data_IF_439328731211
#
_entry.id   IF_439328731211
#
_cell.length_a   1.000
_cell.length_b   1.000
_cell.length_c   1.000
_cell.angle_alpha   90.00
_cell.angle_beta   90.00
_cell.angle_gamma   90.00
#
_symmetry.space_group_name_H-M   'P 1'
#
loop_
_entity.id
_entity.type
_entity.pdbx_description
1 polymer ?
#
# COMPACT_ATOMS: atom_id res chain seq x y z
N UNK A 1 -16.72 3.27 0.15
CA UNK A 1 -14.82 3.02 -0.20
C UNK A 1 -14.78 4.18 0.38
N UNK A 2 -13.84 4.26 0.80
CA UNK A 2 -13.33 5.83 1.35
C UNK A 2 -11.94 5.58 1.11
N UNK A 3 -11.36 6.57 -0.10
CA UNK A 3 -9.95 6.77 -0.81
C UNK A 3 -9.07 7.91 0.40
N UNK A 4 -8.25 7.30 0.48
CA UNK A 4 -7.08 8.35 1.67
C UNK A 4 -6.05 8.44 0.73
N UNK A 5 -5.96 10.32 0.94
CA UNK A 5 -5.18 10.92 -0.43
C UNK A 5 -3.48 10.94 -0.13
N UNK A 6 -2.82 10.72 -1.13
CA UNK A 6 -1.29 10.82 -0.90
C UNK A 6 -0.49 11.57 -0.04
N UNK A 7 -1.29 12.69 0.46
CA UNK A 7 -0.64 13.14 1.73
C UNK A 7 -0.29 12.60 2.60
N UNK A 8 -1.77 11.99 2.96
CA UNK A 8 -1.17 11.30 4.29
C UNK A 8 -0.42 9.60 4.21
N UNK A 9 -0.71 9.50 3.36
CA UNK A 9 0.29 8.18 2.76
C UNK A 9 1.89 8.74 2.66
N UNK A 10 2.02 9.54 2.61
CA UNK A 10 3.28 9.82 2.17
C UNK A 10 4.24 10.24 3.72
N UNK A 11 3.02 10.91 4.47
CA UNK A 11 3.78 10.92 6.12
C UNK A 11 3.66 9.68 6.79
N UNK A 12 3.59 8.68 6.50
CA UNK A 12 4.02 7.51 6.99
C UNK A 12 5.41 7.18 6.87
N UNK A 13 6.19 7.53 8.66
CA UNK A 13 7.42 7.31 9.15
C UNK A 13 7.56 8.59 9.32
N UNK A 14 6.72 9.65 9.04
CA UNK A 14 7.40 11.18 9.69
C UNK A 14 7.01 11.31 10.64
N UNK A 15 7.29 12.89 11.47
CA UNK A 15 6.60 13.45 12.84
C UNK A 15 5.65 14.26 12.39
N UNK A 16 5.45 14.16 11.12
CA UNK A 16 4.33 15.57 10.65
C UNK A 16 3.27 15.12 11.12
N UNK A 17 2.51 16.01 11.28
CA UNK A 17 0.77 16.15 12.43
C UNK A 17 0.11 15.04 11.23
N UNK A 18 0.24 15.19 9.34
CA UNK A 18 -0.72 13.95 8.59
C UNK A 18 -0.18 12.60 9.18
N UNK A 19 0.97 12.20 9.88
CA UNK A 19 0.62 11.12 10.25
C UNK A 19 0.28 10.83 11.38
N UNK A 20 -0.14 11.08 12.11
CA UNK A 20 -0.93 10.97 13.37
C UNK A 20 -2.80 10.70 12.72
N UNK A 21 -3.22 11.82 11.78
CA UNK A 21 -3.65 11.40 11.04
C UNK A 21 -3.96 10.87 10.31
N UNK A 22 -3.44 10.24 9.48
CA UNK A 22 -3.44 8.74 9.13
C UNK A 22 -3.42 7.34 9.16
N UNK A 23 -3.19 7.44 11.46
CA UNK A 23 -3.77 6.40 11.89
C UNK A 23 -5.07 7.05 12.21
N UNK A 24 -5.30 7.91 12.43
CA UNK A 24 -6.63 8.47 12.95
C UNK A 24 -7.52 7.87 11.62
N UNK A 25 -7.35 8.46 10.93
CA UNK A 25 -8.53 7.99 9.33
C UNK A 25 -8.40 6.22 9.22
N UNK A 26 -7.20 5.36 9.97
CA UNK A 26 -7.13 3.82 9.61
C UNK A 26 -8.21 3.62 10.52
N UNK A 27 -7.77 3.98 11.60
CA UNK A 27 -9.12 3.72 12.80
C UNK A 27 -10.27 3.52 12.75
N UNK A 28 -10.42 4.59 12.32
CA UNK A 28 -12.24 4.87 12.26
C UNK A 28 -12.77 4.44 10.96
N UNK A 29 -11.57 4.05 9.79
CA UNK A 29 -12.67 3.29 8.93
C UNK A 29 -12.91 1.91 9.29
N UNK A 30 -11.75 1.12 10.18
CA UNK A 30 -11.98 -0.03 10.56
C UNK A 30 -13.41 0.01 11.41
N UNK A 31 -13.59 0.82 12.74
CA UNK A 31 -13.97 0.93 13.58
C UNK A 31 -15.40 0.99 12.81
N UNK A 32 -15.46 1.93 11.37
CA UNK A 32 -17.38 1.80 11.31
C UNK A 32 -17.08 0.85 9.92
N UNK A 33 -16.43 0.12 9.69
CA UNK A 33 -16.75 -0.99 8.60
C UNK A 33 -16.53 -0.29 6.96
N UNK A 34 -15.57 0.70 6.62
CA UNK A 34 -15.72 1.38 5.78
C UNK A 34 -14.26 0.48 5.00
N UNK A 35 -14.71 0.44 3.89
CA UNK A 35 -13.56 -0.22 3.05
C UNK A 35 -12.85 0.99 2.97
N UNK A 36 -11.28 1.28 3.07
CA UNK A 36 -10.37 2.21 2.63
C UNK A 36 -9.52 2.21 2.00
N UNK A 37 -9.24 2.24 0.92
CA UNK A 37 -8.11 2.53 -0.08
C UNK A 37 -7.09 3.41 0.25
N UNK A 38 -5.72 3.43 0.27
CA UNK A 38 -4.65 4.08 0.83
C UNK A 38 -4.02 4.02 -0.83
N UNK A 39 -4.14 5.59 -0.98
CA UNK A 39 -3.46 5.76 -2.27
C UNK A 39 -2.27 6.52 -1.81
N UNK A 40 -1.17 6.17 -3.48
CA UNK A 40 0.34 7.15 -3.50
C UNK A 40 1.17 6.35 -2.49
N UNK A 41 0.76 4.92 -2.56
CA UNK A 41 1.94 4.03 -1.89
C UNK A 41 3.06 3.80 -2.67
N UNK A 42 4.39 4.22 -2.42
CA UNK A 42 5.55 4.85 -2.88
C UNK A 42 6.51 3.84 -3.13
N UNK A 43 6.61 3.41 -1.56
CA UNK A 43 7.98 2.33 -0.69
C UNK A 43 7.35 1.52 -0.28
N UNK A 44 8.37 0.55 0.26
CA UNK A 44 7.87 -0.92 0.61
C UNK A 44 7.45 -0.69 2.86
N UNK A 45 8.05 0.27 2.78
CA UNK A 45 7.54 0.78 4.40
C UNK A 45 6.48 1.25 4.42
N UNK A 46 5.98 2.54 2.92
CA UNK A 46 4.61 2.61 3.15
C UNK A 46 3.99 1.56 3.64
N UNK A 47 4.18 0.41 2.20
CA UNK A 47 3.01 -0.83 2.20
C UNK A 47 3.23 -1.32 3.80
N UNK A 48 3.95 -1.75 4.16
CA UNK A 48 4.34 -2.57 5.32
C UNK A 48 3.68 -1.86 6.30
N UNK A 49 3.77 -1.01 6.88
CA UNK A 49 2.80 0.32 7.79
C UNK A 49 1.28 -0.08 7.77
N UNK A 50 0.85 0.41 5.84
CA UNK A 50 -0.45 0.05 5.73
C UNK A 50 -1.31 -1.41 6.35
N UNK A 51 0.14 -2.77 5.50
CA UNK A 51 -0.29 -3.65 6.35
C UNK A 51 -0.96 -4.27 7.40
N UNK A 52 0.28 -3.84 8.25
CA UNK A 52 0.02 -3.80 9.32
C UNK A 52 -1.16 -3.29 10.34
N UNK A 53 -1.70 -2.20 9.79
CA UNK A 53 -2.98 -1.20 10.21
C UNK A 53 -4.39 -2.15 9.44
N UNK A 54 -4.15 -3.42 8.51
CA UNK A 54 -5.19 -3.91 7.39
C UNK A 54 -6.04 -2.90 6.74
N UNK A 55 -5.09 -2.12 6.16
CA UNK A 55 -6.11 -1.43 5.50
C UNK A 55 -6.36 -2.24 3.65
N UNK A 56 -7.01 -2.68 3.47
CA UNK A 56 -7.97 -3.49 2.53
C UNK A 56 -7.02 -3.24 1.32
N UNK A 57 -6.58 -2.08 0.69
CA UNK A 57 -6.43 -1.95 -0.55
C UNK A 57 -5.46 -0.69 -0.93
N UNK A 58 -4.22 -1.19 -1.19
CA UNK A 58 -3.06 -0.04 -1.47
C UNK A 58 -3.29 -0.01 -2.91
N UNK A 59 -2.21 1.16 -3.22
CA UNK A 59 -2.37 1.92 -4.79
C UNK A 59 -1.50 3.09 -4.82
N UNK A 60 -0.58 2.74 -5.69
CA UNK A 60 0.39 4.28 -6.02
C UNK A 60 1.36 3.11 -7.29
N UNK A 61 2.80 4.11 -7.42
CA UNK A 61 3.42 3.77 -8.17
C UNK A 61 4.30 2.57 -7.76
N UNK A 62 4.27 1.94 -6.83
CA UNK A 62 4.91 0.84 -6.14
C UNK A 62 4.16 -0.11 -7.15
N UNK A 63 2.95 -0.15 -7.35
CA UNK A 63 2.59 -1.51 -7.51
C UNK A 63 1.55 -1.23 -8.97
N UNK A 64 1.55 -2.35 -9.93
CA UNK A 64 1.20 -2.24 -11.45
C UNK A 64 -0.25 -1.88 -11.34
N UNK A 65 -0.99 -2.63 -10.11
CA UNK A 65 -2.52 -2.06 -10.47
C UNK A 65 -2.91 -2.28 -8.78
N UNK A 66 -3.86 -1.24 -7.91
CA UNK A 66 -4.53 -1.75 -6.68
C UNK A 66 -3.94 -2.85 -6.29
N UNK A 67 -3.49 -3.05 -5.03
CA UNK A 67 -2.77 -4.30 -4.32
C UNK A 67 -3.99 -4.62 -3.13
N UNK A 68 -4.64 -5.68 -3.40
CA UNK A 68 -5.81 -6.19 -2.26
C UNK A 68 -4.12 -6.64 -1.05
N UNK A 69 -4.82 -6.02 0.08
CA UNK A 69 -3.70 -6.93 1.66
C UNK A 69 -3.79 -8.03 1.31
N UNK A 70 -4.18 -8.80 1.18
CA UNK A 70 -3.95 -10.48 1.19
C UNK A 70 -2.89 -11.22 -0.40
N UNK A 71 -2.77 -10.08 -1.12
CA UNK A 71 -2.05 -10.04 -1.92
C UNK A 71 0.07 -9.53 -1.94
N UNK A 72 -0.08 -8.43 -0.38
CA UNK A 72 0.86 -7.99 -0.11
C UNK A 72 1.95 -9.07 0.00
N UNK A 73 1.87 -9.89 1.24
CA UNK A 73 3.38 -10.77 1.53
C UNK A 73 3.52 -11.92 0.39
N UNK A 74 2.80 -12.31 -0.68
CA UNK A 74 3.56 -12.47 -1.67
C UNK A 74 4.36 -11.61 -2.36
N UNK A 75 3.61 -10.49 -3.04
CA UNK A 75 4.24 -9.32 -3.44
C UNK A 75 5.80 -9.13 -3.28
N UNK A 76 5.83 -8.68 -1.51
CA UNK A 76 6.97 -8.70 -1.31
C UNK A 76 7.96 -9.61 -1.09
N UNK A 77 7.58 -10.76 -0.70
CA UNK A 77 8.17 -12.34 -1.35
C UNK A 77 9.25 -12.32 -2.74
N UNK A 78 8.19 -11.98 -3.98
CA UNK A 78 8.25 -11.76 -5.39
C UNK A 78 9.46 -10.55 -5.08
N UNK A 79 9.11 -9.51 -4.40
CA UNK A 79 10.49 -8.17 -4.97
C UNK A 79 11.77 -8.57 -4.10
N UNK A 80 11.47 -9.62 -2.77
CA UNK A 80 13.12 -9.78 -2.35
C UNK A 80 13.70 -11.02 -3.40
N UNK A 81 13.36 -11.87 -3.71
CA UNK A 81 13.85 -12.87 -4.89
C UNK A 81 14.39 -12.36 -5.98
N UNK A 82 13.66 -11.62 -6.57
CA UNK A 82 13.69 -10.93 -7.86
C UNK A 82 13.95 -9.48 -8.22
N UNK A 83 15.12 -9.06 -6.86
CA UNK A 83 15.70 -7.71 -6.70
C UNK A 83 15.27 -6.34 -8.30
N UNK A 84 16.38 -7.72 -9.07
CA UNK A 84 16.39 -6.56 -10.20
C UNK A 84 15.22 -6.28 -11.19
N UNK A 85 14.08 -6.61 -10.62
CA UNK A 85 12.98 -7.18 -12.22
C UNK A 85 11.77 -5.94 -11.50
N UNK A 86 11.70 -5.36 -12.19
CA UNK A 86 10.40 -4.37 -11.96
C UNK A 86 9.44 -5.13 -11.46
N UNK A 87 8.54 -4.69 -10.45
CA UNK A 87 7.20 -5.42 -9.67
C UNK A 87 6.25 -5.42 -10.94
N UNK A 88 6.10 -4.67 -11.55
CA UNK A 88 5.03 -5.08 -12.64
C UNK A 88 5.23 -5.98 -13.57
N UNK A 89 6.68 -6.28 -14.00
CA UNK A 89 7.06 -7.74 -14.51
C UNK A 89 6.79 -8.71 -14.09
N UNK A 90 7.09 -8.88 -12.69
CA UNK A 90 6.78 -9.66 -12.18
C UNK A 90 5.66 -10.47 -11.63
N UNK A 91 4.53 -9.26 -11.39
CA UNK A 91 2.96 -9.31 -11.64
C UNK A 91 2.51 -9.99 -13.34
N UNK A 92 3.41 -9.88 -14.08
CA UNK A 92 2.87 -9.91 -15.56
C UNK A 92 4.00 -10.89 -16.19
N UNK A 93 4.26 -11.54 -16.06
CA UNK A 93 5.60 -12.41 -16.01
C UNK A 93 4.90 -12.61 -17.77
N UNK A 94 5.13 -12.81 -18.26
CA UNK A 94 4.69 -12.96 -19.79
C UNK A 94 5.15 -12.21 -20.79
N UNK A 95 5.53 -11.90 -20.87
CA UNK A 95 5.62 -11.38 -22.30
C UNK A 95 5.24 -11.26 -23.14
N UNK A 96 4.78 -11.31 -22.48
CA UNK A 96 3.90 -10.86 -22.55
C UNK A 96 4.57 -10.44 -24.06
N UNK A 97 4.84 -11.19 -24.30
CA UNK A 97 5.19 -10.36 -25.30
C UNK A 97 4.74 -10.07 -25.91
#
# INVERSE_FOLDING_TARGET
VLKMDKRFTAAIGTDAVNSTVTDIIIAMARRLKIELVAEGVETEEQAAYLYRLGVPVLQGYLFAHPMPLSALPQWLEQRRTHPGTPFWRRQHPAPMV
#
